data_IF_871555925154
#
_entry.id   IF_871555925154
#
_cell.length_a   1.000
_cell.length_b   1.000
_cell.length_c   1.000
_cell.angle_alpha   90.00
_cell.angle_beta   90.00
_cell.angle_gamma   90.00
#
_symmetry.space_group_name_H-M   'P 1'
#
loop_
_entity.id
_entity.type
_entity.pdbx_description
1 polymer ?
#
# COMPACT_ATOMS: atom_id res chain seq x y z
N UNK A 1 -0.21 -7.86 2.75
CA UNK A 1 0.37 -7.97 3.68
C UNK A 1 1.74 -7.15 3.90
N UNK A 2 1.98 -6.32 5.14
CA UNK A 2 3.33 -5.54 5.27
C UNK A 2 3.74 -6.51 6.01
N UNK A 3 5.35 -6.61 5.17
CA UNK A 3 5.97 -7.77 6.48
C UNK A 3 6.82 -7.26 7.76
N UNK A 4 6.63 -7.85 8.58
CA UNK A 4 6.99 -7.63 9.79
C UNK A 4 8.64 -7.52 10.06
N UNK A 5 9.16 -6.79 11.31
CA UNK A 5 10.70 -7.54 11.47
C UNK A 5 10.77 -8.79 11.35
N UNK A 6 9.74 -9.60 12.29
CA UNK A 6 9.73 -10.86 12.70
C UNK A 6 9.56 -11.77 11.49
N UNK A 7 8.88 -11.44 10.64
CA UNK A 7 8.76 -11.87 9.07
C UNK A 7 9.46 -11.86 8.16
N UNK A 8 10.33 -10.59 7.95
CA UNK A 8 11.77 -10.22 7.65
C UNK A 8 12.90 -11.24 7.58
N UNK A 9 12.97 -11.98 8.52
CA UNK A 9 14.09 -13.48 8.72
C UNK A 9 15.55 -13.02 8.48
N UNK A 10 15.94 -11.82 8.51
CA UNK A 10 17.34 -11.85 8.39
C UNK A 10 17.57 -10.16 9.62
N UNK A 11 18.56 -10.11 9.43
CA UNK A 11 19.32 -8.60 10.45
C UNK A 11 18.34 -7.23 9.12
N UNK A 12 17.89 -6.29 10.26
CA UNK A 12 17.53 -5.32 9.10
C UNK A 12 18.62 -4.64 8.00
N UNK A 13 19.61 -4.30 8.77
CA UNK A 13 20.97 -3.86 7.80
C UNK A 13 21.52 -4.68 6.72
N UNK A 14 21.01 -6.28 6.58
CA UNK A 14 21.21 -6.89 5.73
C UNK A 14 20.54 -6.81 4.15
N UNK A 15 21.28 -6.96 3.08
CA UNK A 15 20.64 -6.87 1.92
C UNK A 15 20.23 -8.09 1.23
N UNK A 16 18.56 -8.17 0.70
CA UNK A 16 18.18 -9.43 -0.22
C UNK A 16 18.48 -8.67 -1.61
N UNK A 17 18.41 -9.99 -2.06
CA UNK A 17 18.43 -9.51 -3.77
C UNK A 17 16.83 -9.92 -3.96
N UNK A 18 16.42 -8.52 -5.76
CA UNK A 18 15.39 -9.28 -6.07
C UNK A 18 15.65 -10.55 -6.97
N UNK A 19 14.12 -10.81 -7.13
CA UNK A 19 14.12 -12.42 -8.42
C UNK A 19 14.28 -12.16 -9.49
N UNK A 20 13.93 -10.19 -9.78
CA UNK A 20 13.94 -9.88 -11.05
C UNK A 20 15.35 -8.95 -11.17
N UNK A 21 15.98 -9.03 -12.64
CA UNK A 21 17.18 -7.86 -12.90
C UNK A 21 16.66 -6.69 -12.65
N UNK A 22 17.42 -5.51 -11.67
CA UNK A 22 17.30 -4.52 -11.29
C UNK A 22 18.53 -3.32 -11.83
N UNK A 23 18.36 -2.01 -11.94
CA UNK A 23 19.99 -1.59 -11.63
C UNK A 23 20.31 -1.37 -10.34
N UNK A 24 19.51 -1.24 -9.44
CA UNK A 24 19.76 -1.21 -7.62
C UNK A 24 19.57 -2.99 -7.73
N UNK A 25 20.41 -3.88 -7.57
CA UNK A 25 19.91 -5.50 -7.50
C UNK A 25 19.60 -5.90 -5.98
N UNK A 26 19.68 -5.06 -5.11
CA UNK A 26 19.54 -5.08 -3.67
C UNK A 26 18.83 -4.13 -2.82
N UNK A 27 17.93 -5.05 -2.02
CA UNK A 27 17.35 -3.85 -0.90
C UNK A 27 17.37 -4.49 0.42
N UNK A 28 17.44 -3.82 1.54
CA UNK A 28 17.10 -4.16 2.85
C UNK A 28 15.92 -3.90 3.48
N UNK A 29 15.84 -3.91 4.49
CA UNK A 29 14.14 -4.19 5.37
C UNK A 29 13.44 -2.19 5.21
N UNK A 30 14.47 -1.28 5.25
CA UNK A 30 14.15 -0.16 5.63
C UNK A 30 13.98 0.58 3.92
N UNK A 31 14.47 -0.44 2.93
CA UNK A 31 13.83 0.27 1.61
C UNK A 31 12.81 -0.74 1.27
N UNK A 32 12.57 -1.43 1.95
CA UNK A 32 11.61 -2.12 1.53
C UNK A 32 9.94 -1.67 2.11
N UNK A 33 10.12 -1.00 3.19
CA UNK A 33 9.31 0.05 4.17
C UNK A 33 9.36 1.41 3.72
N UNK A 34 10.34 1.82 3.11
CA UNK A 34 9.96 3.34 2.27
C UNK A 34 9.42 2.92 0.81
N UNK A 35 9.77 1.66 0.03
CA UNK A 35 9.03 0.94 -1.24
C UNK A 35 7.22 1.38 -0.40
N UNK A 36 7.23 0.37 0.44
CA UNK A 36 5.96 0.43 0.44
C UNK A 36 5.08 1.69 0.56
N UNK A 37 5.99 2.53 1.60
CA UNK A 37 5.29 3.59 1.60
C UNK A 37 5.02 4.81 0.89
N UNK A 38 5.14 4.15 -0.73
CA UNK A 38 5.61 5.20 -1.77
C UNK A 38 5.23 4.72 -2.48
N UNK A 39 4.43 3.20 -2.48
CA UNK A 39 4.41 2.81 -3.87
C UNK A 39 3.42 2.89 -4.65
N UNK A 40 2.37 3.65 -3.95
CA UNK A 40 1.01 4.42 -5.18
C UNK A 40 1.61 5.97 -5.23
N UNK A 41 2.39 6.30 -4.39
CA UNK A 41 2.84 7.83 -4.54
C UNK A 41 3.79 8.33 -5.73
N UNK A 42 2.96 8.88 -6.79
CA UNK A 42 3.73 9.62 -7.56
C UNK A 42 4.38 11.23 -7.60
N UNK A 43 4.99 11.39 -7.28
CA UNK A 43 5.41 12.88 -7.22
C UNK A 43 5.97 13.52 -8.56
N UNK A 44 5.41 14.43 -9.40
CA UNK A 44 5.92 15.09 -10.47
C UNK A 44 6.63 15.98 -10.47
N UNK A 45 7.42 16.43 -11.45
CA UNK A 45 8.80 17.59 -11.54
C UNK A 45 8.06 19.05 -10.60
N UNK A 46 6.94 19.06 -10.78
CA UNK A 46 6.42 20.36 -9.74
C UNK A 46 5.62 20.16 -8.92
N UNK A 47 6.37 19.24 -7.90
CA UNK A 47 6.08 18.72 -6.04
C UNK A 47 4.49 18.24 -6.57
N UNK A 48 3.78 18.30 -7.60
CA UNK A 48 2.27 17.41 -7.38
C UNK A 48 2.70 16.02 -7.34
N UNK A 49 1.66 15.97 -5.83
CA UNK A 49 0.99 14.46 -5.61
C UNK A 49 0.61 13.57 -6.76
N UNK A 50 -0.07 12.38 -7.26
CA UNK A 50 -0.77 11.35 -7.29
C UNK A 50 -0.80 10.09 -7.18
N UNK A 51 -2.23 9.76 -6.70
CA UNK A 51 -2.04 8.62 -6.43
C UNK A 51 -2.95 7.37 -7.46
N UNK A 52 -2.12 6.53 -7.92
CA UNK A 52 -2.40 5.66 -8.52
C UNK A 52 -3.58 4.56 -7.64
N UNK A 53 -4.54 4.34 -7.73
CA UNK A 53 -5.77 3.28 -7.40
C UNK A 53 -6.79 3.52 -8.52
N UNK A 54 -6.93 1.65 -8.42
CA UNK A 54 -8.23 1.95 -9.37
C UNK A 54 -9.11 0.96 -8.16
N UNK A 55 -10.54 1.08 -7.66
CA UNK A 55 -11.20 -0.21 -7.38
C UNK A 55 -11.78 -1.06 -7.92
N UNK A 56 -11.65 -2.24 -7.84
CA UNK A 56 -12.48 -2.67 -8.49
C UNK A 56 -13.72 -3.00 -8.31
N UNK A 57 -14.70 -2.36 -9.40
CA UNK A 57 -16.29 -1.93 -8.90
C UNK A 57 -17.00 -3.52 -8.69
N UNK A 58 -16.57 -4.32 -9.62
CA UNK A 58 -16.78 -6.02 -9.47
C UNK A 58 -16.42 -6.58 -8.33
N UNK A 59 -16.07 -6.42 -7.80
CA UNK A 59 -15.28 -6.73 -6.32
C UNK A 59 -16.60 -7.62 -5.79
N UNK A 60 -16.45 -8.55 -5.33
CA UNK A 60 -17.53 -9.54 -4.43
C UNK A 60 -17.29 -8.81 -3.00
N UNK A 61 -18.43 -7.83 -2.83
CA UNK A 61 -18.86 -7.87 -1.72
C UNK A 61 -19.45 -8.63 -0.22
N UNK A 62 -19.03 -10.11 -0.49
CA UNK A 62 -18.36 -10.77 0.36
C UNK A 62 -16.94 -11.64 0.49
N UNK A 63 -16.06 -11.12 -0.18
CA UNK A 63 -14.55 -10.98 -0.14
C UNK A 63 -14.49 -10.20 1.03
N UNK A 64 -13.50 -10.65 2.06
CA UNK A 64 -12.96 -10.35 3.02
C UNK A 64 -11.73 -9.09 2.49
N UNK A 65 -12.22 -8.18 2.88
CA UNK A 65 -10.42 -7.52 2.73
C UNK A 65 -9.43 -7.67 3.73
N UNK A 66 -8.33 -7.61 3.31
CA UNK A 66 -7.20 -8.00 4.15
C UNK A 66 -7.05 -6.02 5.11
N UNK A 67 -6.82 -6.45 6.53
CA UNK A 67 -6.88 -5.33 7.22
C UNK A 67 -5.94 -4.21 6.99
N UNK A 68 -4.60 -4.88 6.75
CA UNK A 68 -3.41 -4.08 5.75
C UNK A 68 -4.02 -2.92 4.66
N UNK A 69 -4.58 -2.93 3.95
CA UNK A 69 -5.13 -1.92 2.98
C UNK A 69 -5.61 -0.92 3.99
N UNK A 70 -6.44 -0.91 4.49
CA UNK A 70 -7.24 0.29 5.47
C UNK A 70 -6.30 0.94 5.92
N UNK A 71 -5.00 0.16 6.82
CA UNK A 71 -4.10 0.92 7.73
C UNK A 71 -3.20 1.55 6.32
N UNK A 72 -2.93 1.48 4.98
CA UNK A 72 -2.42 1.78 4.67
C UNK A 72 -2.60 3.15 3.77
N UNK A 73 -3.96 2.78 3.59
CA UNK A 73 -4.96 3.83 3.24
C UNK A 73 -4.99 4.87 4.42
N UNK A 74 -4.97 4.64 5.45
CA UNK A 74 -5.07 5.86 6.77
C UNK A 74 -3.94 6.42 7.02
N UNK A 75 -2.98 5.69 6.37
CA UNK A 75 -1.58 6.46 6.67
C UNK A 75 -1.12 7.24 5.76
N UNK A 76 -1.36 6.67 4.32
CA UNK A 76 -0.21 7.04 3.70
C UNK A 76 -1.42 7.46 2.34
N UNK A 77 -2.68 7.21 2.32
CA UNK A 77 -3.90 7.94 1.61
C UNK A 77 -3.95 9.04 0.88
N UNK A 78 -4.80 9.72 0.22
CA UNK A 78 -5.22 10.80 0.41
C UNK A 78 -5.92 11.56 0.97
N UNK A 79 -6.13 12.69 1.32
CA UNK A 79 -7.05 13.28 2.42
C UNK A 79 -8.58 13.07 1.51
N UNK A 80 -9.52 12.56 2.31
CA UNK A 80 -10.85 12.54 1.50
C UNK A 80 -11.34 13.47 1.17
N UNK A 81 -11.07 14.87 0.98
CA UNK A 81 -11.32 16.02 0.76
C UNK A 81 -10.58 15.89 -1.19
N UNK A 82 -10.02 15.61 -1.29
CA UNK A 82 -10.26 15.75 -2.86
C UNK A 82 -9.81 14.33 -3.25
N UNK A 83 -10.88 13.10 -2.68
CA UNK A 83 -11.23 11.92 -3.40
C UNK A 83 -12.93 12.11 -4.08
N UNK A 84 -12.50 12.05 -5.39
CA UNK A 84 -14.00 11.82 -5.95
C UNK A 84 -15.25 10.78 -5.53
N UNK A 85 -16.03 11.45 -5.75
CA UNK A 85 -17.12 10.69 -4.97
C UNK A 85 -17.45 9.13 -5.54
N UNK A 86 -16.71 8.61 -6.46
CA UNK A 86 -16.80 7.29 -6.87
C UNK A 86 -15.79 6.60 -5.95
N UNK A 87 -14.52 7.04 -5.36
CA UNK A 87 -13.34 6.43 -4.92
C UNK A 87 -13.90 6.44 -3.41
N UNK A 88 -14.82 7.01 -2.64
CA UNK A 88 -14.92 7.36 -1.96
C UNK A 88 -16.37 6.18 -1.42
N UNK A 89 -17.24 6.30 -2.41
CA UNK A 89 -18.14 5.00 -2.52
C UNK A 89 -16.93 3.62 -2.45
N UNK A 90 -16.04 3.58 -2.99
CA UNK A 90 -15.61 2.38 -2.93
C UNK A 90 -14.72 1.91 -1.85
N UNK A 91 -14.07 3.30 -1.18
CA UNK A 91 -13.43 3.02 0.44
C UNK A 91 -14.65 2.57 1.00
N UNK A 92 -15.31 3.59 1.22
CA UNK A 92 -16.75 3.32 2.34
C UNK A 92 -16.95 1.53 2.15
N UNK A 93 -17.19 0.84 1.07
CA UNK A 93 -17.38 -0.38 0.40
C UNK A 93 -16.33 -1.66 1.14
N UNK A 94 -15.20 -1.22 0.97
CA UNK A 94 -14.30 -1.90 1.46
C UNK A 94 -14.03 -1.73 2.71
N UNK A 95 -13.78 -0.38 4.16
CA UNK A 95 -14.12 -0.51 4.83
C UNK A 95 -15.35 -1.36 5.90
N UNK A 96 -15.96 -1.27 5.31
CA UNK A 96 -17.19 -2.28 5.54
C UNK A 96 -16.93 -3.98 5.53
N UNK A 97 -16.46 -4.22 4.73
CA UNK A 97 -15.92 -5.42 4.20
C UNK A 97 -14.29 -6.19 4.79
N UNK A 98 -14.11 -5.52 5.50
CA UNK A 98 -12.98 -5.77 6.04
C UNK A 98 -13.27 -6.66 7.43
N UNK A 99 -12.23 -8.06 7.51
CA UNK A 99 -12.19 -8.21 8.93
C UNK A 99 -11.29 -7.73 9.78
N UNK A 100 -12.01 -7.74 11.27
CA UNK A 100 -11.41 -7.11 12.52
C UNK A 100 -10.36 -8.30 12.34
N UNK A 101 -8.80 -8.42 12.80
CA UNK A 101 -7.98 -8.70 12.94
C UNK A 101 -7.94 -9.14 14.37
N UNK A 102 -8.01 -9.99 15.41
CA UNK A 102 -7.76 -10.01 17.06
C UNK A 102 -6.10 -9.36 17.39
#
# INVERSE_FOLDING_TARGET
>A
KIITITEWGQPLHHYKHFSSSFDIPVYNYFYYIQAWHHAFLFKNIEDRHSWFFCFDKTFNARQIIPYWFMDMWTFYGPNQDILTPSVEEALCTFANNTEDNP
#
